data_IF_708155172512
#
_entry.id   IF_708155172512
#
_cell.length_a   1.000
_cell.length_b   1.000
_cell.length_c   1.000
_cell.angle_alpha   90.00
_cell.angle_beta   90.00
_cell.angle_gamma   90.00
#
_symmetry.space_group_name_H-M   'P 1'
#
loop_
_entity.id
_entity.type
_entity.pdbx_description
1 polymer ?
#
# COMPACT_ATOMS: atom_id res chain seq x y z
N UNK A 1 -4.02 -5.60 12.11
CA UNK A 1 -4.16 -5.84 13.58
C UNK A 1 -3.34 -5.03 14.88
N UNK A 2 -4.25 -5.03 15.97
CA UNK A 2 -3.55 -4.34 16.83
C UNK A 2 -2.09 -4.48 17.57
N UNK A 3 -0.93 -3.61 17.73
CA UNK A 3 0.34 -4.23 17.57
C UNK A 3 0.22 -4.86 19.27
N UNK A 4 0.56 -5.98 19.54
CA UNK A 4 0.63 -6.71 20.85
C UNK A 4 -0.42 -6.87 21.20
N UNK A 5 -1.86 -7.18 20.68
CA UNK A 5 -2.82 -7.94 20.63
C UNK A 5 -2.96 -8.56 19.85
N UNK A 6 -3.11 -9.82 20.20
CA UNK A 6 -3.23 -10.54 18.97
C UNK A 6 -5.40 -11.16 18.76
N UNK A 7 -5.86 -10.91 19.78
CA UNK A 7 -6.92 -10.94 20.37
C UNK A 7 -8.12 -10.00 18.57
N UNK A 8 -7.37 -8.76 19.03
CA UNK A 8 -8.20 -7.68 17.88
C UNK A 8 -7.24 -7.20 16.44
N UNK A 9 -8.22 -7.71 16.00
CA UNK A 9 -8.39 -7.01 14.33
C UNK A 9 -9.09 -6.56 13.63
N UNK A 10 -8.82 -6.24 12.44
CA UNK A 10 -9.99 -5.81 11.62
C UNK A 10 -9.79 -6.38 10.07
N UNK A 11 -10.65 -6.76 9.41
CA UNK A 11 -10.43 -7.40 7.91
C UNK A 11 -11.80 -6.66 6.89
N UNK A 12 -11.13 -6.24 6.01
CA UNK A 12 -11.50 -5.51 5.14
C UNK A 12 -11.48 -6.40 3.65
N UNK A 13 -12.86 -6.45 2.80
CA UNK A 13 -12.78 -6.82 1.74
C UNK A 13 -13.15 -5.78 0.52
N UNK A 14 -12.75 -6.29 -0.88
CA UNK A 14 -12.90 -5.27 -2.26
C UNK A 14 -14.77 -4.93 -2.08
N UNK A 15 -15.52 -5.30 -1.59
CA UNK A 15 -16.82 -5.26 -1.18
C UNK A 15 -17.71 -5.54 -0.50
N UNK A 16 -16.72 -5.99 0.67
CA UNK A 16 -17.38 -6.70 1.99
C UNK A 16 -17.24 -5.63 3.47
N UNK A 17 -17.26 -4.58 3.22
CA UNK A 17 -16.83 -3.51 4.29
C UNK A 17 -15.70 -3.79 5.04
N UNK A 18 -15.89 -3.53 6.17
CA UNK A 18 -14.50 -3.69 7.49
C UNK A 18 -15.73 -5.06 8.49
N UNK A 19 -14.74 -5.91 8.98
CA UNK A 19 -14.91 -7.03 10.07
C UNK A 19 -13.75 -6.63 11.21
N UNK A 20 -14.58 -6.31 12.68
CA UNK A 20 -13.60 -6.19 13.82
C UNK A 20 -14.00 -7.66 14.82
N UNK A 21 -12.77 -8.38 14.96
CA UNK A 21 -12.72 -9.53 16.28
C UNK A 21 -12.01 -8.74 17.07
N UNK A 22 -12.48 -9.27 18.39
CA UNK A 22 -11.94 -9.28 19.51
C UNK A 22 -11.30 -10.36 20.13
N UNK A 23 -11.42 -11.65 19.29
CA UNK A 23 -11.16 -12.57 20.53
C UNK A 23 -10.26 -13.64 19.53
N UNK A 24 -9.42 -13.58 18.05
CA UNK A 24 -8.20 -14.05 17.83
C UNK A 24 -9.10 -14.54 16.46
N UNK A 25 -10.39 -14.63 16.04
CA UNK A 25 -10.90 -14.52 14.34
C UNK A 25 -12.01 -15.25 14.65
N UNK A 26 -11.85 -15.73 15.90
CA UNK A 26 -13.66 -16.49 16.40
C UNK A 26 -14.81 -15.87 16.32
N UNK A 27 -15.01 -14.66 16.09
CA UNK A 27 -16.20 -14.04 15.77
C UNK A 27 -15.90 -12.74 15.22
N UNK A 28 -16.81 -12.63 14.11
CA UNK A 28 -16.71 -11.05 13.33
C UNK A 28 -17.82 -10.31 13.65
N UNK A 29 -17.56 -8.91 13.99
CA UNK A 29 -18.99 -8.05 14.19
C UNK A 29 -18.39 -7.03 12.98
N UNK A 30 -19.51 -6.91 11.62
CA UNK A 30 -19.32 -5.46 10.98
C UNK A 30 -19.21 -4.04 11.43
N UNK A 31 -18.40 -3.41 11.43
CA UNK A 31 -18.16 -2.30 11.91
C UNK A 31 -18.82 -0.96 10.92
N UNK A 32 -18.91 -1.32 9.58
CA UNK A 32 -18.75 -0.26 8.30
C UNK A 32 -19.88 -0.04 7.70
N UNK A 33 -20.92 -1.02 7.84
CA UNK A 33 -22.09 -1.35 6.82
C UNK A 33 -23.08 0.09 6.78
N UNK A 34 -23.13 1.11 7.84
CA UNK A 34 -23.71 1.99 7.74
C UNK A 34 -23.43 3.18 6.86
N UNK A 35 -22.02 2.87 5.90
CA UNK A 35 -21.48 3.79 5.10
C UNK A 35 -22.04 3.50 3.25
N UNK A 36 -21.22 4.72 3.51
CA UNK A 36 -22.39 4.86 1.08
C UNK A 36 -20.87 4.05 0.67
N UNK A 37 -19.81 3.64 0.89
CA UNK A 37 -19.19 2.86 0.02
C UNK A 37 -18.61 1.18 1.03
N UNK A 38 -18.76 0.35 0.49
CA UNK A 38 -18.73 -0.73 0.59
C UNK A 38 -17.23 -1.53 0.27
N UNK A 39 -16.49 -1.37 -1.07
CA UNK A 39 -15.27 -1.71 -0.93
C UNK A 39 -14.23 -0.52 -0.86
N UNK A 40 -13.56 -1.43 -0.02
CA UNK A 40 -12.33 -0.57 1.09
C UNK A 40 -10.80 -1.40 -0.12
N UNK A 41 -9.62 -0.15 -0.11
CA UNK A 41 -8.81 -0.67 -0.33
C UNK A 41 -8.04 -0.62 0.48
N UNK A 42 -8.16 0.32 1.28
CA UNK A 42 -7.05 1.01 2.56
C UNK A 42 -7.56 0.66 4.03
N UNK A 43 -7.06 0.36 5.30
CA UNK A 43 -7.19 0.34 6.12
C UNK A 43 -5.96 -0.17 7.37
N UNK A 44 -5.91 1.16 7.77
CA UNK A 44 -4.62 1.29 9.01
C UNK A 44 -5.64 2.02 10.01
N UNK A 45 -4.79 1.25 11.15
CA UNK A 45 -5.02 1.58 12.41
C UNK A 45 -3.78 2.95 13.11
N UNK A 46 -4.10 3.85 13.56
CA UNK A 46 -2.86 4.58 13.91
C UNK A 46 -2.26 4.51 15.05
N UNK A 47 -0.66 4.31 14.40
CA UNK A 47 0.14 3.43 15.75
C UNK A 47 0.03 4.18 16.84
N UNK A 48 0.12 5.44 17.56
CA UNK A 48 0.22 6.00 18.42
C UNK A 48 -1.30 5.70 19.17
N UNK A 49 -2.14 5.46 18.41
CA UNK A 49 -3.96 4.98 19.12
C UNK A 49 -4.49 3.99 18.22
N UNK A 50 -4.30 2.93 19.06
CA UNK A 50 -5.44 2.00 18.49
C UNK A 50 -7.02 2.43 17.89
N UNK A 51 -7.68 2.92 18.82
CA UNK A 51 -8.80 3.61 18.44
C UNK A 51 -9.34 4.48 17.33
N UNK A 52 -8.15 5.38 16.72
CA UNK A 52 -8.19 5.89 15.43
C UNK A 52 -7.99 5.33 14.20
N UNK A 53 -8.96 5.00 13.60
CA UNK A 53 -8.96 4.30 12.03
C UNK A 53 -9.02 4.82 10.96
N UNK A 54 -8.30 4.87 10.16
CA UNK A 54 -8.59 5.50 8.54
C UNK A 54 -8.91 4.59 7.77
N UNK A 55 -9.46 4.63 6.92
CA UNK A 55 -10.55 3.74 5.71
C UNK A 55 -10.17 4.56 4.85
N UNK A 56 -9.83 4.24 3.47
CA UNK A 56 -9.25 4.15 1.97
C UNK A 56 -10.48 3.75 1.15
N UNK A 57 -11.40 4.07 0.78
CA UNK A 57 -12.68 3.60 0.03
C UNK A 57 -11.86 3.23 -1.30
N UNK A 58 -12.53 2.24 -2.21
CA UNK A 58 -12.71 1.56 -3.44
C UNK A 58 -11.65 1.27 -3.38
N UNK A 59 -11.90 -0.46 -4.32
CA UNK A 59 -10.91 -1.45 -4.51
C UNK A 59 -9.63 -1.04 -5.56
N UNK A 60 -8.15 -1.19 -4.06
CA UNK A 60 -6.94 -0.62 -5.12
C UNK A 60 -6.09 -1.82 -6.01
N UNK A 61 -6.58 -2.42 -6.10
CA UNK A 61 -6.07 -3.67 -7.09
C UNK A 61 -7.17 -3.80 -8.41
N UNK A 62 -6.90 -3.30 -9.43
CA UNK A 62 -7.23 -3.09 -10.55
C UNK A 62 -7.90 -4.47 -11.34
N UNK A 63 -8.71 -4.79 -11.12
CA UNK A 63 -9.62 -5.84 -11.90
C UNK A 63 -10.60 -5.45 -13.32
N UNK A 64 -11.25 -6.43 -13.95
CA UNK A 64 -11.95 -6.13 -14.89
C UNK A 64 -13.47 -5.15 -14.78
N UNK A 65 -13.61 -5.10 -13.46
CA UNK A 65 -14.92 -5.13 -12.60
C UNK A 65 -14.47 -4.53 -11.23
N UNK A 66 -14.57 -3.21 -10.40
CA UNK A 66 -13.76 -2.65 -9.80
C UNK A 66 -15.20 -2.14 -8.85
N UNK A 67 -14.47 -2.21 -7.34
CA UNK A 67 -15.87 -1.58 -6.26
C UNK A 67 -15.19 0.36 -6.14
N UNK A 68 -16.16 1.16 -6.42
CA UNK A 68 -15.99 2.18 -6.33
C UNK A 68 -15.77 2.75 -4.74
N UNK A 69 -15.09 3.49 -4.46
CA UNK A 69 -14.80 4.40 -3.08
C UNK A 69 -15.71 5.90 -3.10
N UNK A 70 -15.72 6.20 -1.89
CA UNK A 70 -16.66 7.50 -1.36
C UNK A 70 -15.48 8.29 -0.63
N UNK A 71 -14.11 8.35 -1.41
CA UNK A 71 -12.99 9.04 -0.82
C UNK A 71 -12.43 8.25 1.13
N UNK A 72 -11.71 8.93 2.18
CA UNK A 72 -11.59 8.72 3.19
C UNK A 72 -12.69 8.79 4.06
N UNK A 73 -12.50 8.19 5.08
CA UNK A 73 -13.42 7.82 6.17
C UNK A 73 -12.39 7.51 7.75
N UNK A 74 -12.56 8.00 8.97
CA UNK A 74 -11.85 8.15 9.75
C UNK A 74 -12.76 7.86 10.89
N UNK A 75 -12.53 6.64 11.70
CA UNK A 75 -13.08 6.43 13.34
C UNK A 75 -12.19 6.77 14.23
N UNK A 76 -12.64 7.56 15.54
CA UNK A 76 -11.77 7.56 16.71
C UNK A 76 -12.36 7.14 17.87
N UNK A 77 -12.83 5.94 18.33
CA UNK A 77 -13.81 4.84 18.78
C UNK A 77 -13.65 3.70 18.65
N UNK A 78 -12.69 3.01 17.40
CA UNK A 78 -12.49 1.87 17.48
C UNK A 78 -13.33 0.83 16.24
N UNK A 79 -14.06 2.27 15.77
CA UNK A 79 -14.71 1.35 14.42
C UNK A 79 -16.01 1.80 15.11
N UNK A 80 -16.28 2.20 16.09
CA UNK A 80 -17.84 2.59 16.74
C UNK A 80 -18.62 3.52 15.55
N UNK A 81 -18.26 4.53 15.47
CA UNK A 81 -18.43 5.53 14.49
C UNK A 81 -17.88 5.74 13.38
N UNK A 82 -18.06 6.74 12.10
CA UNK A 82 -17.35 7.10 10.99
C UNK A 82 -17.30 7.97 10.52
N UNK A 83 -16.24 8.93 10.24
CA UNK A 83 -16.43 10.38 9.47
C UNK A 83 -16.19 10.19 7.98
N UNK A 84 -16.90 10.64 7.21
CA UNK A 84 -16.33 11.02 5.95
C UNK A 84 -15.65 12.11 5.82
N UNK A 85 -14.44 11.73 5.43
CA UNK A 85 -13.38 13.13 5.65
C UNK A 85 -12.86 13.68 3.93
N UNK A 86 -13.86 13.90 2.90
CA UNK A 86 -13.83 13.93 1.67
C UNK A 86 -12.88 12.77 0.71
N UNK A 87 -12.50 13.34 -0.26
CA UNK A 87 -11.56 12.63 -1.49
C UNK A 87 -12.26 12.14 -1.93
N UNK A 88 -13.44 12.41 -2.04
CA UNK A 88 -14.52 11.62 -2.81
C UNK A 88 -14.40 11.05 -4.58
N UNK A 89 -13.77 11.70 -5.30
CA UNK A 89 -13.41 12.05 -6.72
C UNK A 89 -12.15 11.09 -7.18
N UNK A 90 -11.54 10.99 -5.84
CA UNK A 90 -10.36 10.03 -6.13
C UNK A 90 -10.67 8.10 -6.95
N UNK A 91 -12.24 8.03 -6.51
CA UNK A 91 -12.42 6.55 -6.07
C UNK A 91 -11.87 5.34 -5.63
N UNK A 92 -10.49 5.38 -5.95
CA UNK A 92 -9.47 4.42 -5.15
C UNK A 92 -8.53 4.81 -5.02
N UNK A 93 -8.80 4.26 -3.51
CA UNK A 93 -7.17 4.57 -2.34
C UNK A 93 -6.73 3.35 -2.05
N UNK A 94 -5.30 3.34 -2.81
CA UNK A 94 -4.48 2.07 -1.96
C UNK A 94 -4.26 1.73 -1.34
N UNK A 95 -3.75 2.79 -0.71
CA UNK A 95 -2.88 2.84 0.86
C UNK A 95 -2.75 4.28 1.87
N UNK A 96 -3.28 3.89 2.69
CA UNK A 96 -2.82 5.21 3.77
C UNK A 96 -2.23 4.85 4.64
N UNK A 97 -0.92 6.19 4.87
CA UNK A 97 0.08 5.86 5.93
C UNK A 97 -0.38 6.61 6.95
N UNK A 98 0.17 6.42 8.16
CA UNK A 98 -0.40 7.62 9.65
C UNK A 98 0.91 8.05 10.34
N UNK A 99 1.35 9.05 10.44
CA UNK A 99 2.40 9.41 11.18
C UNK A 99 2.63 8.68 12.54
N UNK A 100 3.42 8.15 13.11
CA UNK A 100 3.59 7.21 14.29
C UNK A 100 3.23 7.71 15.56
N UNK A 101 3.42 9.34 15.29
CA UNK A 101 3.31 10.18 16.59
C UNK A 101 2.25 11.11 17.11
N UNK A 102 1.15 11.34 15.65
CA UNK A 102 0.34 11.63 15.65
C UNK A 102 -0.81 11.65 14.67
N UNK A 103 -2.07 10.95 15.22
CA UNK A 103 -3.02 9.98 14.51
C UNK A 103 -3.57 11.24 13.82
N UNK A 104 -3.50 12.41 13.56
CA UNK A 104 -4.17 13.59 12.70
C UNK A 104 -3.37 13.78 11.27
N UNK A 105 -2.25 13.49 11.43
CA UNK A 105 -1.27 13.50 10.63
C UNK A 105 -1.30 12.42 9.87
N UNK A 106 -1.82 12.29 8.17
CA UNK A 106 -1.48 11.26 7.02
C UNK A 106 -1.83 11.44 5.88
N UNK A 107 -0.74 10.57 5.11
CA UNK A 107 -0.96 10.46 3.92
C UNK A 107 -1.58 9.50 3.01
N UNK A 108 -2.33 9.92 2.00
CA UNK A 108 -3.33 8.69 1.21
C UNK A 108 -2.64 8.75 -0.03
N UNK A 109 -2.65 7.43 -0.81
CA UNK A 109 -2.13 7.01 -1.73
C UNK A 109 -3.23 6.89 -2.56
N UNK A 110 -3.46 8.05 -3.68
CA UNK A 110 -5.00 7.75 -4.33
C UNK A 110 -4.29 7.55 -5.70
N UNK A 111 -5.26 5.69 -6.21
CA UNK A 111 -4.94 5.16 -7.81
C UNK A 111 -6.04 6.01 -8.53
N UNK A 112 -6.84 6.58 -8.17
CA UNK A 112 -7.93 7.33 -9.23
C UNK A 112 -8.82 6.46 -9.68
N UNK A 113 -8.93 7.09 -11.02
CA UNK A 113 -10.17 6.31 -12.00
C UNK A 113 -9.70 4.98 -13.14
N UNK A 114 -10.53 4.19 -12.73
CA UNK A 114 -9.87 3.00 -13.86
C UNK A 114 -10.01 3.16 -14.92
N UNK A 115 -11.40 3.66 -15.50
CA UNK A 115 -11.28 3.83 -16.90
C UNK A 115 -11.52 4.94 -17.65
N UNK A 116 -10.35 5.95 -17.33
CA UNK A 116 -9.97 7.11 -17.41
C UNK A 116 -9.27 8.13 -16.64
N UNK A 117 -9.23 8.97 -17.48
CA UNK A 117 -8.08 10.20 -16.75
C UNK A 117 -8.88 10.76 -15.39
N UNK A 118 -8.35 11.60 -14.58
CA UNK A 118 -8.52 11.64 -13.37
C UNK A 118 -7.29 12.25 -12.73
N UNK A 119 -7.98 13.71 -12.57
CA UNK A 119 -7.18 14.72 -11.57
C UNK A 119 -6.67 14.36 -10.28
N UNK A 120 -7.37 13.67 -9.63
CA UNK A 120 -7.55 13.58 -7.88
C UNK A 120 -6.78 12.27 -8.01
N UNK A 121 -5.62 11.88 -8.54
CA UNK A 121 -4.84 10.99 -8.45
C UNK A 121 -3.52 11.45 -7.82
N UNK A 122 -2.92 10.71 -7.04
CA UNK A 122 -1.30 11.02 -6.45
C UNK A 122 -1.75 10.93 -4.67
N UNK A 123 -0.66 11.66 -4.24
CA UNK A 123 -0.41 11.50 -3.34
C UNK A 123 -1.31 12.43 -2.00
N UNK A 124 -2.30 12.66 -1.38
CA UNK A 124 -2.62 13.58 -0.44
C UNK A 124 -2.67 13.51 1.12
N UNK A 125 -2.40 14.65 1.50
CA UNK A 125 -1.75 14.63 3.11
C UNK A 125 -2.62 15.84 3.56
N UNK A 126 -2.80 14.95 5.20
CA UNK A 126 -3.52 16.53 6.08
C UNK A 126 -2.46 16.19 7.27
N UNK A 127 -2.80 17.50 7.98
CA UNK A 127 -2.30 17.57 9.24
C UNK A 127 -3.32 17.93 10.19
N UNK A 128 -4.75 17.83 10.62
CA UNK A 128 -5.75 18.08 11.06
C UNK A 128 -6.34 17.44 10.97
N UNK A 129 -6.49 16.39 11.16
CA UNK A 129 -7.42 14.68 11.17
C UNK A 129 -8.25 14.55 9.75
N UNK A 130 -7.65 15.06 8.50
CA UNK A 130 -8.83 14.94 7.28
C UNK A 130 -9.70 16.17 7.49
N UNK A 131 -9.58 17.20 8.22
CA UNK A 131 -10.20 18.43 7.96
C UNK A 131 -10.12 19.29 6.41
N UNK A 132 -8.64 19.04 5.90
CA UNK A 132 -7.93 19.34 4.68
C UNK A 132 -6.94 18.65 4.47
N UNK A 133 -6.80 18.76 2.80
CA UNK A 133 -5.93 17.90 2.18
C UNK A 133 -5.48 18.66 1.44
N UNK A 134 -4.21 18.79 1.28
CA UNK A 134 -2.80 18.90 0.56
C UNK A 134 -2.43 17.96 -0.84
N UNK A 135 -2.42 18.42 -1.90
CA UNK A 135 -2.14 17.50 -3.07
C UNK A 135 -0.61 17.41 -2.90
N UNK A 136 0.18 16.71 -2.06
CA UNK A 136 1.28 16.99 -2.00
C UNK A 136 2.64 16.14 -3.80
N UNK A 137 2.08 15.06 -3.92
CA UNK A 137 2.56 14.52 -5.05
C UNK A 137 1.32 14.12 -6.46
N UNK A 138 1.79 14.95 -7.45
CA UNK A 138 0.69 14.42 -8.33
C UNK A 138 2.04 14.39 -9.79
N UNK A 139 1.78 13.55 -10.63
CA UNK A 139 2.11 13.49 -12.28
C UNK A 139 1.44 13.91 -13.43
N UNK A 140 0.82 13.13 -13.60
CA UNK A 140 -0.45 14.02 -14.41
C UNK A 140 -2.05 12.96 -14.14
N UNK A 141 -3.30 12.65 -14.92
CA UNK A 141 -4.05 12.43 -14.97
C UNK A 141 -4.29 10.54 -15.36
N UNK A 142 -2.88 10.31 -15.31
CA UNK A 142 -2.83 8.94 -15.90
C UNK A 142 -2.17 7.80 -14.83
N UNK A 143 -1.67 8.65 -13.89
CA UNK A 143 -0.40 8.26 -13.24
C UNK A 143 -0.86 8.46 -11.69
N UNK A 144 -1.42 7.57 -10.97
CA UNK A 144 -1.78 7.54 -9.93
C UNK A 144 -0.85 6.70 -8.82
N UNK A 145 -1.08 6.79 -7.20
CA UNK A 145 -0.28 6.46 -6.28
C UNK A 145 -0.60 5.31 -6.37
N UNK A 146 0.34 3.94 -6.24
CA UNK A 146 -0.10 2.37 -5.99
C UNK A 146 0.38 1.77 -4.89
N UNK A 147 1.36 2.47 -4.33
CA UNK A 147 1.77 2.27 -3.23
C UNK A 147 2.27 3.77 -2.26
N UNK A 148 2.65 3.71 -1.54
CA UNK A 148 3.01 4.36 -0.11
C UNK A 148 3.55 3.81 0.93
N UNK A 149 5.39 4.14 1.66
CA UNK A 149 5.81 3.43 2.48
C UNK A 149 6.27 4.82 3.06
N UNK A 150 5.99 4.98 4.57
CA UNK A 150 6.48 5.75 6.06
C UNK A 150 7.66 4.67 7.00
N UNK A 151 8.61 5.94 6.73
CA UNK A 151 9.86 5.08 7.98
C UNK A 151 9.34 5.69 9.16
N UNK A 152 9.41 4.41 10.16
CA UNK A 152 8.36 5.09 11.75
C UNK A 152 9.18 5.53 12.55
N UNK A 153 10.66 5.74 12.13
CA UNK A 153 12.06 6.13 13.31
C UNK A 153 11.43 7.85 12.67
N UNK A 154 11.32 8.29 11.21
CA UNK A 154 11.31 9.32 10.89
C UNK A 154 10.09 9.81 9.85
N UNK A 155 9.12 10.29 10.26
CA UNK A 155 8.27 10.27 9.45
C UNK A 155 7.92 10.70 8.67
N UNK A 156 9.29 11.82 8.44
CA UNK A 156 9.40 12.85 7.27
C UNK A 156 9.66 12.64 6.35
N UNK A 157 10.00 11.08 6.53
CA UNK A 157 11.04 9.87 5.09
C UNK A 157 9.87 9.38 4.56
N UNK A 158 9.48 9.32 3.41
CA UNK A 158 8.18 8.36 2.97
C UNK A 158 9.03 8.37 0.95
N UNK A 159 8.33 7.15 0.78
CA UNK A 159 8.54 6.53 -0.62
C UNK A 159 6.95 6.26 -1.32
N UNK A 160 6.86 6.98 -2.54
CA UNK A 160 5.81 6.36 -3.11
C UNK A 160 5.81 5.95 -4.72
N UNK A 161 5.57 4.80 -4.99
CA UNK A 161 5.59 4.61 -5.80
C UNK A 161 4.00 4.82 -7.00
N UNK A 162 4.80 5.58 -8.02
CA UNK A 162 3.27 5.80 -8.90
C UNK A 162 3.36 5.42 -10.17
N UNK A 163 2.01 5.16 -10.47
CA UNK A 163 2.13 3.88 -11.92
C UNK A 163 1.39 4.80 -13.22
N UNK A 164 1.55 4.61 -13.82
CA UNK A 164 0.63 4.38 -14.98
C UNK A 164 -0.03 3.76 -15.54
N UNK A 165 -1.22 4.23 -15.21
CA UNK A 165 -2.43 3.11 -15.65
C UNK A 165 -3.91 3.31 -15.73
N UNK A 166 -3.80 2.60 -17.03
CA UNK A 166 -5.73 2.98 -17.95
C UNK A 166 -5.96 1.17 -18.03
N UNK A 167 -7.52 1.27 -18.12
CA UNK A 167 -8.23 0.17 -18.27
C UNK A 167 -8.92 0.49 -19.26
N UNK A 168 -9.05 -0.21 -20.54
CA UNK A 168 -10.02 0.27 -21.77
C UNK A 168 -10.81 -0.88 -21.70
N UNK A 169 -11.61 -0.85 -22.55
CA UNK A 169 -12.63 -2.30 -23.10
C UNK A 169 -11.84 -3.40 -23.88
N UNK A 170 -10.70 -2.84 -24.91
CA UNK A 170 -9.99 -3.60 -25.45
C UNK A 170 -8.01 -3.40 -24.90
N UNK A 171 -7.81 -2.99 -24.13
CA UNK A 171 -6.77 -2.59 -23.76
C UNK A 171 -6.29 -2.46 -22.34
N UNK A 172 -5.13 -2.58 -21.74
CA UNK A 172 -5.07 -2.63 -20.31
C UNK A 172 -3.79 -1.90 -20.43
N UNK A 173 -3.59 -0.29 -20.44
CA UNK A 173 -2.33 -0.29 -20.08
C UNK A 173 -1.25 -0.12 -18.93
N UNK A 174 -1.13 -0.72 -18.74
CA UNK A 174 0.11 -1.30 -17.58
C UNK A 174 1.95 -0.80 -17.30
N UNK A 175 2.15 0.36 -16.71
CA UNK A 175 3.05 1.23 -16.72
C UNK A 175 3.16 2.11 -17.68
N UNK A 176 4.83 2.85 -17.93
CA UNK A 176 4.80 3.50 -18.97
C UNK A 176 6.13 4.69 -18.08
N UNK A 177 6.39 5.34 -19.31
CA UNK A 177 7.69 6.26 -18.88
C UNK A 177 7.66 7.46 -17.71
N UNK A 178 6.12 7.69 -17.07
CA UNK A 178 6.03 8.45 -15.81
C UNK A 178 5.70 7.32 -14.53
N UNK A 179 5.57 6.06 -14.89
CA UNK A 179 5.62 5.44 -13.99
C UNK A 179 7.57 5.07 -13.06
N UNK A 180 7.33 5.69 -11.99
CA UNK A 180 8.59 5.66 -11.27
C UNK A 180 7.90 5.63 -9.47
N UNK A 181 9.60 5.51 -8.91
CA UNK A 181 9.45 5.76 -7.32
C UNK A 181 9.94 7.11 -7.04
N UNK A 182 9.56 8.27 -5.73
CA UNK A 182 9.85 8.97 -5.42
C UNK A 182 10.27 9.12 -3.84
N UNK A 183 10.91 9.92 -3.67
CA UNK A 183 11.45 9.73 -2.18
C UNK A 183 10.88 11.35 -1.42
N UNK A 184 10.58 11.68 -0.42
CA UNK A 184 10.61 12.48 0.48
C UNK A 184 11.53 12.97 1.20
N UNK A 185 11.99 13.78 1.67
CA UNK A 185 12.84 13.58 2.86
C UNK A 185 12.51 14.74 4.32
N UNK A 186 11.17 15.56 3.68
CA UNK A 186 10.79 16.77 4.25
C UNK A 186 9.20 16.60 4.43
N UNK A 187 8.49 15.86 4.58
CA UNK A 187 7.42 15.17 5.29
C UNK A 187 6.44 15.75 4.19
N UNK A 188 6.69 15.58 2.90
CA UNK A 188 5.75 15.55 1.27
C UNK A 188 5.76 16.93 0.85
N UNK A 189 6.93 17.98 1.47
CA UNK A 189 6.86 19.52 0.82
C UNK A 189 7.62 18.86 -0.53
N UNK A 190 8.50 18.25 -0.33
CA UNK A 190 9.15 18.22 -2.16
C UNK A 190 9.65 16.48 -2.28
N UNK A 191 9.30 16.12 -3.88
CA UNK A 191 9.05 14.68 -4.07
C UNK A 191 10.52 14.65 -5.20
N UNK A 192 11.56 13.77 -4.79
CA UNK A 192 12.90 13.51 -5.53
C UNK A 192 12.22 11.83 -6.64
N UNK A 193 12.62 11.87 -8.01
CA UNK A 193 12.73 10.67 -8.61
C UNK A 193 13.75 10.03 -8.14
N UNK A 194 13.52 8.83 -7.63
CA UNK A 194 14.57 7.91 -7.65
C UNK A 194 14.46 6.45 -8.28
N UNK A 195 15.17 6.50 -9.31
CA UNK A 195 15.29 5.71 -10.51
C UNK A 195 16.80 5.19 -10.35
N UNK A 196 17.57 4.88 -10.25
CA UNK A 196 18.82 5.01 -10.24
C UNK A 196 19.23 3.36 -10.19
N UNK A 197 19.78 2.60 -10.97
CA UNK A 197 19.84 0.95 -10.84
C UNK A 197 19.00 0.23 -11.36
N UNK A 198 17.55 1.13 -11.67
CA UNK A 198 16.83 0.37 -12.05
C UNK A 198 16.79 0.30 -13.63
N UNK A 199 16.13 -0.60 -14.28
CA UNK A 199 16.26 -0.74 -15.56
C UNK A 199 15.51 0.28 -16.47
N UNK A 200 16.03 0.97 -17.30
CA UNK A 200 15.64 2.06 -18.16
C UNK A 200 14.42 2.06 -19.00
N UNK A 201 13.64 0.67 -19.13
CA UNK A 201 12.74 0.21 -19.62
C UNK A 201 11.28 0.42 -18.69
N UNK A 202 9.98 0.62 -19.77
CA UNK A 202 8.83 0.55 -18.95
C UNK A 202 8.53 -0.22 -17.30
N UNK A 203 8.22 0.47 -16.85
CA UNK A 203 7.80 -0.17 -14.97
C UNK A 203 6.35 -0.21 -15.29
N UNK A 204 6.15 -1.30 -14.67
CA UNK A 204 4.99 -1.97 -14.45
C UNK A 204 3.96 -1.19 -12.73
N UNK A 205 3.38 -1.93 -12.14
CA UNK A 205 2.63 -1.92 -10.90
C UNK A 205 3.92 -1.72 -9.59
N UNK A 206 4.50 -0.38 -9.00
CA UNK A 206 5.63 -0.44 -8.40
C UNK A 206 4.64 -0.77 -6.90
N UNK A 207 5.06 -2.07 -6.10
CA UNK A 207 5.29 -2.17 -4.12
C UNK A 207 5.95 -1.75 -3.72
N UNK A 208 6.40 -0.98 -2.91
CA UNK A 208 7.41 -0.51 -2.10
C UNK A 208 7.45 -0.44 -0.38
N UNK A 209 7.99 -1.33 0.47
CA UNK A 209 7.98 -1.51 1.71
C UNK A 209 9.98 -0.93 2.09
N UNK A 210 9.83 -0.07 2.80
CA UNK A 210 10.81 0.31 3.96
C UNK A 210 11.04 -1.11 5.07
N UNK A 211 12.51 -1.67 5.18
CA UNK A 211 12.60 -2.30 6.22
C UNK A 211 12.69 -1.81 7.44
N UNK A 212 11.99 -1.44 8.30
CA UNK A 212 11.61 -0.68 9.78
C UNK A 212 12.98 -1.02 10.61
N UNK A 213 13.28 -2.49 10.87
CA UNK A 213 14.48 -2.36 11.73
C UNK A 213 15.74 -2.01 10.80
N UNK A 214 15.98 -1.67 9.47
CA UNK A 214 17.17 -0.86 8.63
C UNK A 214 16.77 0.04 7.74
N UNK A 215 16.44 1.41 8.48
CA UNK A 215 15.65 2.13 7.20
C UNK A 215 16.62 2.44 5.79
N UNK A 216 17.74 2.07 5.98
CA UNK A 216 18.51 1.85 4.76
C UNK A 216 18.06 1.13 3.85
N UNK A 217 17.57 -0.05 4.07
CA UNK A 217 17.00 -0.98 3.09
C UNK A 217 15.75 -0.57 2.38
N UNK A 218 15.40 -0.33 1.88
CA UNK A 218 14.03 -0.48 0.92
C UNK A 218 14.07 -1.53 -0.33
N UNK A 219 12.81 -2.02 -0.17
CA UNK A 219 12.50 -3.25 -1.49
C UNK A 219 11.69 -2.12 -2.32
N UNK A 220 11.72 -2.85 -3.94
CA UNK A 220 11.15 -2.45 -4.60
C UNK A 220 10.03 -3.96 -5.09
N UNK A 221 8.77 -4.21 -5.13
CA UNK A 221 8.67 -5.16 -6.50
C UNK A 221 7.48 -4.41 -7.24
N UNK A 222 8.40 -5.10 -8.88
CA UNK A 222 7.51 -4.63 -9.66
C UNK A 222 7.90 -5.18 -10.86
N UNK A 223 7.46 -5.01 -12.25
CA UNK A 223 8.31 -5.68 -13.34
C UNK A 223 8.39 -4.66 -14.03
N UNK A 224 9.49 -5.08 -15.16
CA UNK A 224 9.94 -4.56 -16.03
C UNK A 224 9.85 -5.03 -17.27
N UNK A 225 9.66 -4.46 -18.48
CA UNK A 225 10.07 -4.89 -19.80
C UNK A 225 10.61 -5.44 -20.00
N UNK A 226 11.43 -6.85 -20.04
CA UNK A 226 12.48 -7.14 -20.16
C UNK A 226 12.90 -7.98 -19.21
N UNK A 227 12.25 -8.05 -17.49
CA UNK A 227 12.51 -8.83 -16.49
C UNK A 227 12.87 -7.71 -15.45
N UNK A 228 13.28 -8.48 -14.34
CA UNK A 228 13.08 -8.44 -12.81
C UNK A 228 11.78 -7.66 -11.94
N UNK A 229 12.09 -8.90 -10.77
CA UNK A 229 10.96 -8.52 -10.25
C UNK A 229 10.98 -8.07 -8.54
N UNK A 230 12.18 -8.31 -8.09
CA UNK A 230 12.30 -7.89 -6.60
C UNK A 230 13.56 -6.68 -6.80
N UNK A 231 13.51 -5.88 -6.03
CA UNK A 231 14.97 -5.19 -6.30
C UNK A 231 14.96 -4.49 -5.00
N UNK A 232 16.35 -4.34 -4.34
CA UNK A 232 16.67 -3.27 -3.19
C UNK A 232 17.62 -2.57 -3.30
N UNK A 233 17.72 -1.50 -2.61
CA UNK A 233 18.43 -0.63 -2.13
C UNK A 233 18.68 -0.52 -0.64
N UNK A 234 20.00 -0.37 -0.92
CA UNK A 234 21.24 -0.39 0.48
C UNK A 234 21.35 1.06 1.20
N UNK A 235 20.62 2.03 0.56
CA UNK A 235 21.46 3.60 0.73
C UNK A 235 20.25 4.27 0.51
N UNK A 236 18.94 4.03 1.10
CA UNK A 236 17.51 4.99 1.13
C UNK A 236 17.01 5.19 -0.21
N UNK A 237 17.05 4.36 -0.85
CA UNK A 237 16.57 4.55 -2.62
C UNK A 237 17.72 5.25 -3.15
N UNK A 238 18.91 5.19 -3.13
CA UNK A 238 19.73 6.70 -4.15
C UNK A 238 20.03 5.37 -4.95
N UNK A 239 20.24 4.12 -4.89
CA UNK A 239 20.61 3.39 -5.75
C UNK A 239 19.80 1.59 -5.61
N UNK A 240 19.28 1.55 -6.36
CA UNK A 240 18.71 0.28 -6.93
C UNK A 240 19.61 -0.97 -7.35
N UNK A 241 19.38 -1.97 -6.65
CA UNK A 241 20.24 -3.65 -7.39
C UNK A 241 18.76 -4.58 -7.84
N UNK A 242 18.92 -5.61 -8.64
CA UNK A 242 18.19 -6.38 -8.82
C UNK A 242 18.43 -7.70 -8.11
N UNK A 243 17.72 -7.76 -6.79
CA UNK A 243 17.98 -8.95 -6.62
C UNK A 243 17.01 -10.60 -6.94
N UNK A 244 16.21 -10.65 -7.39
CA UNK A 244 15.50 -11.67 -8.11
C UNK A 244 14.41 -11.14 -9.48
N UNK A 245 14.52 -11.98 -10.53
CA UNK A 245 13.72 -12.13 -11.16
C UNK A 245 12.72 -12.80 -11.92
N UNK A 246 12.85 -13.99 -10.70
CA UNK A 246 11.43 -14.55 -11.46
C UNK A 246 10.13 -14.46 -10.84
N UNK A 247 9.48 -14.30 -12.15
CA UNK A 247 7.74 -14.05 -12.38
C UNK A 247 7.08 -14.58 -11.39
N UNK A 248 7.43 -15.90 -10.92
CA UNK A 248 6.80 -16.78 -10.20
C UNK A 248 6.35 -15.85 -8.67
N UNK A 249 7.10 -15.27 -8.41
CA UNK A 249 7.35 -14.58 -6.89
C UNK A 249 6.04 -13.29 -7.35
N UNK A 250 6.30 -12.34 -8.31
CA UNK A 250 5.48 -11.58 -8.26
C UNK A 250 3.75 -11.65 -9.74
N UNK A 251 3.58 -13.01 -9.24
CA UNK A 251 2.31 -13.25 -10.65
C UNK A 251 1.26 -12.55 -10.59
N UNK A 252 0.86 -12.02 -11.71
CA UNK A 252 0.23 -10.93 -11.68
C UNK A 252 0.23 -9.57 -11.50
N UNK A 253 1.41 -8.89 -11.57
CA UNK A 253 1.91 -7.95 -10.97
C UNK A 253 1.07 -6.54 -11.13
N UNK A 254 0.39 -6.39 -12.02
CA UNK A 254 -0.78 -5.25 -12.20
C UNK A 254 -2.02 -5.54 -11.32
N UNK A 255 -2.00 -6.74 -10.60
CA UNK A 255 -2.99 -7.05 -9.70
C UNK A 255 -2.74 -7.16 -8.03
N UNK A 256 -1.04 -7.48 -8.18
CA UNK A 256 -0.60 -7.97 -6.72
C UNK A 256 0.31 -6.69 -6.55
N UNK A 257 1.47 -6.97 -6.41
CA UNK A 257 2.61 -6.21 -6.84
C UNK A 257 3.01 -5.67 -5.10
N UNK A 258 2.90 -6.78 -3.95
CA UNK A 258 2.98 -6.68 -2.57
C UNK A 258 3.80 -7.26 -1.74
N UNK A 259 5.06 -6.49 -1.40
CA UNK A 259 6.05 -6.95 -0.56
C UNK A 259 5.91 -6.52 0.84
N UNK A 260 5.97 -7.50 1.95
CA UNK A 260 6.06 -7.30 3.62
C UNK A 260 7.66 -7.60 4.17
N UNK A 261 7.90 -6.37 4.72
CA UNK A 261 9.52 -6.95 5.60
C UNK A 261 9.07 -7.41 6.87
N UNK A 262 9.73 -8.43 7.57
CA UNK A 262 9.23 -8.74 8.45
C UNK A 262 9.83 -7.56 9.69
N UNK A 263 9.10 -6.90 10.55
CA UNK A 263 9.64 -5.23 11.13
C UNK A 263 10.59 -5.81 11.60
N UNK A 264 11.17 -6.62 12.37
CA UNK A 264 12.69 -6.92 13.20
C UNK A 264 13.79 -7.22 12.44
N UNK A 265 13.14 -7.80 11.07
CA UNK A 265 14.23 -8.78 10.70
C UNK A 265 14.45 -7.95 8.77
N UNK A 266 15.05 -7.21 8.69
CA UNK A 266 15.66 -6.94 7.39
C UNK A 266 15.68 -7.81 6.32
N UNK A 267 16.06 -8.69 6.12
CA UNK A 267 16.83 -9.74 5.63
C UNK A 267 14.92 -10.81 5.34
N UNK A 268 14.60 -10.63 6.38
CA UNK A 268 13.05 -11.55 5.81
C UNK A 268 12.19 -10.55 5.30
N UNK A 269 11.39 -11.16 4.10
CA UNK A 269 10.60 -10.68 3.06
C UNK A 269 9.02 -11.73 2.96
N UNK A 270 8.08 -11.59 2.24
CA UNK A 270 7.10 -11.92 1.95
C UNK A 270 6.68 -11.31 0.85
N UNK A 271 6.12 -12.56 -0.21
CA UNK A 271 5.49 -11.76 -1.50
C UNK A 271 3.96 -12.03 -1.43
N UNK A 272 3.43 -11.12 -1.45
CA UNK A 272 2.11 -11.34 -1.47
C UNK A 272 1.53 -11.22 -2.98
N UNK A 273 1.04 -13.00 -3.15
CA UNK A 273 0.63 -12.28 -5.01
C UNK A 273 -0.83 -13.51 -5.17
N UNK A 274 -0.19 -14.45 -5.90
CA UNK A 274 -0.98 -15.38 -6.59
C UNK A 274 -0.88 -16.31 -5.65
N UNK A 275 0.43 -16.73 -4.75
CA UNK A 275 0.92 -17.64 -3.82
C UNK A 275 1.61 -16.45 -2.82
N UNK A 276 1.76 -17.22 -1.33
CA UNK A 276 2.62 -16.47 -0.32
C UNK A 276 3.43 -17.30 -0.31
N UNK A 277 4.78 -16.11 -0.75
CA UNK A 277 5.93 -17.19 -0.51
C UNK A 277 6.85 -15.92 0.54
N UNK A 278 7.94 -16.81 1.10
CA UNK A 278 9.02 -16.12 1.82
C UNK A 278 10.13 -16.17 1.15
N UNK A 279 11.10 -15.14 1.68
CA UNK A 279 12.83 -15.23 1.74
C UNK A 279 12.79 -14.57 3.00
N UNK A 280 14.15 -15.83 2.89
CA UNK A 280 14.72 -15.65 4.54
C UNK A 280 16.37 -15.04 4.34
N UNK A 281 17.21 -14.09 2.75
CA UNK A 281 17.97 -13.70 2.38
C UNK A 281 17.86 -12.92 1.45
N UNK A 282 17.20 -11.88 2.63
CA UNK A 282 16.94 -10.41 1.12
C UNK A 282 16.43 -10.18 -0.08
N UNK A 283 15.91 -11.34 -0.27
CA UNK A 283 14.95 -11.80 -1.29
C UNK A 283 15.55 -12.77 -2.88
N UNK A 284 16.45 -13.08 -2.17
CA UNK A 284 17.81 -13.93 -2.89
C UNK A 284 17.09 -15.55 -3.18
N UNK A 285 16.44 -15.99 -2.82
CA UNK A 285 15.39 -17.22 -2.58
C UNK A 285 14.26 -17.03 -1.99
N UNK A 286 13.05 -17.60 -2.65
CA UNK A 286 11.90 -17.78 -2.14
C UNK A 286 11.31 -19.13 -1.94
N UNK A 287 10.83 -19.28 -0.75
CA UNK A 287 9.79 -20.53 -0.49
C UNK A 287 8.38 -20.38 -0.59
N UNK A 288 7.62 -21.08 -0.73
CA UNK A 288 6.00 -21.26 -0.81
C UNK A 288 6.00 -21.19 0.47
N UNK A 289 4.98 -20.59 1.62
CA UNK A 289 4.40 -20.68 2.30
C UNK A 289 2.87 -20.63 2.30
N UNK A 290 2.18 -21.45 3.31
CA UNK A 290 0.51 -21.50 3.58
C UNK A 290 -0.09 -22.48 2.75
N UNK A 291 0.76 -23.10 2.07
CA UNK A 291 0.10 -24.16 0.76
C UNK A 291 -1.03 -25.03 0.57
N UNK A 292 -1.51 -25.18 1.69
CA UNK A 292 -2.94 -25.64 2.28
C UNK A 292 -4.26 -24.48 2.32
N UNK A 293 -3.66 -23.15 2.05
CA UNK A 293 -5.19 -22.65 1.73
C UNK A 293 -5.18 -21.81 0.54
N UNK A 294 -5.98 -21.37 0.25
CA UNK A 294 -6.72 -20.94 -1.41
C UNK A 294 -5.49 -19.59 -1.53
N UNK A 295 -5.16 -19.77 -3.15
CA UNK A 295 -4.18 -18.88 -3.22
C UNK A 295 -4.92 -17.51 -3.28
N UNK A 296 -4.53 -16.30 -4.13
CA UNK A 296 -4.89 -14.97 -4.39
C UNK A 296 -5.30 -13.83 -2.85
N UNK A 297 -3.34 -14.32 -2.67
CA UNK A 297 -3.16 -13.30 -1.17
C UNK A 297 -3.27 -11.88 -1.48
N UNK A 298 -3.82 -11.24 -0.95
CA UNK A 298 -4.19 -9.61 -1.33
C UNK A 298 -3.95 -8.51 -0.13
N UNK A 299 -3.66 -9.34 1.23
CA UNK A 299 -2.62 -8.52 2.39
C UNK A 299 -2.33 -9.86 3.67
N UNK A 300 -1.25 -8.81 4.07
CA UNK A 300 -0.03 -9.92 5.13
C UNK A 300 -0.27 -8.67 6.01
N UNK A 301 -0.33 -8.55 7.24
CA UNK A 301 0.12 -8.13 8.72
C UNK A 301 0.88 -8.90 9.23
N UNK A 302 2.02 -8.02 10.10
CA UNK A 302 2.86 -8.76 10.57
C UNK A 302 2.41 -8.05 12.14
N UNK A 303 3.00 -8.59 13.15
CA UNK A 303 2.81 -7.67 14.26
C UNK A 303 3.95 -7.48 14.75
N UNK A 304 4.31 -6.46 14.73
CA UNK A 304 5.80 -5.58 14.80
C UNK A 304 5.98 -5.94 16.23
N UNK A 305 5.16 -6.27 17.23
CA UNK A 305 5.94 -6.52 18.91
C UNK A 305 5.76 -8.48 18.87
N UNK A 306 5.59 -8.88 18.08
CA UNK A 306 4.87 -10.61 17.92
C UNK A 306 5.30 -10.84 16.47
N UNK A 307 6.49 -10.83 15.59
CA UNK A 307 6.61 -11.28 14.53
C UNK A 307 6.24 -12.76 14.16
N UNK A 308 6.25 -13.57 15.18
CA UNK A 308 6.50 -15.27 15.14
C UNK A 308 5.19 -15.55 14.27
#
# INVERSE_FOLDING_TARGET
GVPGDPSTFYVSGADGGIHKTIDGGVNFKPIFENQRAYSIGALTIAPSDSNVLWVGTGEGDPRNSVGYGWGVYRSVDGGQTWKNLGLKKTERIKRIVVDPNNPDIACVCALGKQWGPNKERGVFKTTDGGKTWDKVLFIDENTGCADIAMEIKNPRVMYAGMWTFRRRPWRFDDGGKNTAVYKTTDGGATWKKIMKGLPKTDMARPGIYIAQSDPNIIYLMTEFKGGGTVFRSNDKGENWEMVNDDPNINFRPFYYSDVRVDPQHSNILFSISGWLSRSKDSGNTWERIATSVHGDHQSLWIDPKNPK
#
